data_IF_248474779667
#
_entry.id   IF_248474779667
#
_cell.length_a   1.000
_cell.length_b   1.000
_cell.length_c   1.000
_cell.angle_alpha   90.00
_cell.angle_beta   90.00
_cell.angle_gamma   90.00
#
_symmetry.space_group_name_H-M   'P 1'
#
loop_
_entity.id
_entity.type
_entity.pdbx_description
1 polymer ?
#
# COMPACT_ATOMS: atom_id res chain seq x y z
N UNK A 1 25.71 -8.56 1.99
CA UNK A 1 24.58 -6.96 1.75
C UNK A 1 25.00 -6.47 2.24
N UNK A 2 25.37 -4.79 1.84
CA UNK A 2 24.95 -3.35 2.79
C UNK A 2 22.99 -3.73 2.85
N UNK A 3 22.85 -3.38 4.18
CA UNK A 3 21.30 -3.10 4.41
C UNK A 3 21.78 -1.45 4.09
N UNK A 4 20.67 -1.00 4.19
CA UNK A 4 20.33 0.68 3.69
C UNK A 4 18.71 0.81 3.47
N UNK A 5 18.35 2.33 2.82
CA UNK A 5 17.32 2.68 2.51
C UNK A 5 17.62 2.53 0.73
N UNK A 6 16.90 1.13 0.52
CA UNK A 6 16.69 1.16 -0.99
C UNK A 6 15.47 1.49 -1.48
N UNK A 7 14.65 2.10 -1.18
CA UNK A 7 13.12 2.51 -1.79
C UNK A 7 13.97 4.30 -1.90
N UNK A 8 14.94 4.77 -0.90
CA UNK A 8 15.10 5.81 -1.06
C UNK A 8 16.12 6.08 -2.19
N UNK A 9 17.18 4.97 -2.67
CA UNK A 9 18.10 4.91 -3.02
C UNK A 9 17.48 4.96 -4.51
N UNK A 10 16.40 4.04 -4.61
CA UNK A 10 15.82 3.79 -6.06
C UNK A 10 14.88 5.16 -6.39
N UNK A 11 14.40 6.11 -5.70
CA UNK A 11 13.50 6.60 -5.99
C UNK A 11 14.37 7.86 -6.13
N UNK A 12 15.48 8.05 -5.48
CA UNK A 12 16.61 8.96 -5.49
C UNK A 12 16.84 9.25 -7.03
N UNK A 13 17.29 8.10 -7.47
CA UNK A 13 17.39 8.08 -8.84
C UNK A 13 16.32 8.36 -10.03
N UNK A 14 15.19 7.91 -9.77
CA UNK A 14 13.75 7.60 -10.46
C UNK A 14 13.82 9.49 -10.52
N UNK A 15 13.67 9.92 -9.37
CA UNK A 15 13.54 11.45 -9.06
C UNK A 15 14.43 12.17 -9.98
N UNK A 16 15.72 11.77 -10.03
CA UNK A 16 16.64 12.94 -10.94
C UNK A 16 16.71 12.57 -12.40
N UNK A 17 15.60 11.82 -12.64
CA UNK A 17 15.29 10.93 -14.06
C UNK A 17 15.87 9.70 -14.36
N UNK A 18 16.67 9.16 -13.73
CA UNK A 18 17.34 8.16 -14.24
C UNK A 18 16.26 6.99 -14.15
N UNK A 19 16.88 5.45 -15.11
CA UNK A 19 16.07 4.46 -15.29
C UNK A 19 16.40 3.74 -14.20
N UNK A 20 15.28 3.13 -12.87
CA UNK A 20 15.73 2.06 -11.93
C UNK A 20 14.88 1.18 -12.38
N UNK A 21 15.49 -0.17 -11.49
CA UNK A 21 14.35 -1.32 -11.44
C UNK A 21 14.80 -1.59 -10.40
N UNK A 22 13.20 -1.97 -9.63
CA UNK A 22 13.14 -2.61 -8.25
C UNK A 22 13.26 -3.71 -8.77
N UNK A 23 13.74 -4.55 -7.56
CA UNK A 23 13.84 -6.38 -7.67
C UNK A 23 13.31 -7.07 -6.23
N UNK A 24 12.04 -7.34 -7.03
CA UNK A 24 11.80 -8.39 -5.59
C UNK A 24 11.76 -9.28 -5.34
N UNK A 25 12.99 -10.12 -4.26
CA UNK A 25 13.00 -11.71 -4.31
C UNK A 25 11.71 -12.24 -3.35
N UNK A 26 11.47 -13.08 -4.00
CA UNK A 26 10.57 -13.75 -2.94
C UNK A 26 11.30 -15.25 -2.04
N UNK A 27 11.45 -15.41 -1.18
CA UNK A 27 12.03 -16.34 -0.10
C UNK A 27 11.92 -18.23 -0.76
N UNK A 28 11.31 -17.91 -2.07
CA UNK A 28 11.45 -19.83 -2.51
C UNK A 28 12.10 -19.32 -3.97
N UNK A 29 12.80 -18.04 -3.49
CA UNK A 29 13.76 -17.83 -5.30
C UNK A 29 13.03 -17.77 -6.55
N UNK A 30 12.17 -17.30 -6.21
CA UNK A 30 11.08 -16.56 -7.31
C UNK A 30 11.61 -14.70 -7.36
N UNK A 31 11.93 -14.06 -8.64
CA UNK A 31 12.20 -12.55 -8.88
C UNK A 31 11.53 -12.20 -9.62
N UNK A 32 11.15 -10.98 -9.59
CA UNK A 32 10.36 -10.36 -9.92
C UNK A 32 11.00 -8.72 -10.25
N UNK A 33 10.63 -7.98 -11.42
CA UNK A 33 11.28 -7.03 -11.80
C UNK A 33 10.37 -5.90 -12.34
N UNK A 34 10.06 -4.43 -11.73
CA UNK A 34 9.24 -3.43 -11.69
C UNK A 34 10.23 -2.31 -12.13
N UNK A 35 9.77 -1.08 -13.59
CA UNK A 35 10.23 -0.48 -13.77
C UNK A 35 9.70 1.06 -13.13
N UNK A 36 10.85 1.36 -11.96
CA UNK A 36 10.35 2.00 -10.40
C UNK A 36 9.91 3.72 -10.97
N UNK A 37 9.72 3.82 -12.42
CA UNK A 37 9.12 5.09 -12.64
C UNK A 37 7.87 5.90 -12.49
N UNK A 38 6.62 4.08 -12.26
CA UNK A 38 5.86 4.00 -11.56
C UNK A 38 5.26 4.67 -10.23
N UNK A 39 6.49 4.74 -9.27
CA UNK A 39 6.93 5.66 -7.87
C UNK A 39 6.58 7.41 -8.56
N UNK A 40 6.47 7.63 -9.72
CA UNK A 40 6.66 9.46 -9.53
C UNK A 40 5.94 9.77 -11.05
N UNK A 41 5.01 8.52 -11.46
CA UNK A 41 4.67 8.91 -12.60
C UNK A 41 3.23 10.02 -12.44
N UNK A 42 3.37 10.84 -12.90
CA UNK A 42 1.85 11.63 -13.11
C UNK A 42 0.41 11.07 -13.57
N UNK A 43 -0.60 11.85 -12.87
CA UNK A 43 -1.53 10.93 -12.64
C UNK A 43 -2.43 10.39 -13.96
N UNK A 44 -1.92 11.40 -15.28
CA UNK A 44 -2.58 10.71 -16.81
C UNK A 44 -1.39 9.64 -16.97
N UNK A 45 -0.62 9.06 -16.49
CA UNK A 45 0.48 8.25 -16.44
C UNK A 45 0.54 6.76 -15.87
N UNK A 46 -0.33 7.29 -14.55
CA UNK A 46 -0.47 5.90 -14.04
C UNK A 46 -0.94 4.75 -15.17
N UNK A 47 -0.43 3.51 -15.14
CA UNK A 47 -0.81 2.37 -16.42
C UNK A 47 -1.99 1.55 -15.48
N UNK A 48 -2.10 1.18 -13.95
CA UNK A 48 -3.16 0.69 -14.11
C UNK A 48 -4.66 1.88 -13.93
N UNK A 49 -5.42 1.25 -14.69
CA UNK A 49 -7.07 1.59 -14.78
C UNK A 49 -8.01 1.88 -13.39
N UNK A 50 -7.70 1.02 -12.54
CA UNK A 50 -8.15 0.80 -11.03
C UNK A 50 -7.74 1.33 -10.35
N UNK A 51 -6.63 1.87 -10.15
CA UNK A 51 -6.15 2.79 -9.59
C UNK A 51 -6.85 4.59 -9.61
N UNK A 52 -6.53 4.28 -11.36
CA UNK A 52 -7.19 5.88 -11.85
C UNK A 52 -8.84 5.87 -11.62
N UNK A 53 -8.75 4.71 -11.62
CA UNK A 53 -10.37 4.94 -11.39
C UNK A 53 -11.11 4.65 -9.73
N UNK A 54 -10.01 4.25 -9.50
CA UNK A 54 -10.12 4.49 -7.43
C UNK A 54 -10.32 5.64 -7.07
N UNK A 55 -9.76 6.71 -7.46
CA UNK A 55 -9.49 8.01 -7.27
C UNK A 55 -10.81 8.98 -6.93
N UNK A 56 -11.97 8.25 -7.79
CA UNK A 56 -13.03 8.82 -7.54
C UNK A 56 -13.83 8.77 -5.77
N UNK A 57 -13.27 7.65 -5.33
CA UNK A 57 -13.53 6.96 -4.41
C UNK A 57 -12.82 7.96 -2.69
N UNK A 58 -11.66 8.23 -3.39
CA UNK A 58 -11.51 9.28 -2.22
C UNK A 58 -11.68 11.20 -1.93
N UNK A 59 -11.59 11.05 -0.76
CA UNK A 59 -12.25 12.41 -0.31
C UNK A 59 -11.58 12.86 1.13
N UNK A 60 -12.37 13.98 1.44
CA UNK A 60 -11.89 15.10 2.91
C UNK A 60 -10.55 14.85 2.99
N UNK A 61 -10.16 14.55 3.97
CA UNK A 61 -8.69 14.46 4.99
C UNK A 61 -8.00 13.16 4.56
N UNK A 62 -7.00 13.37 4.04
CA UNK A 62 -6.21 11.63 3.36
C UNK A 62 -5.04 11.60 4.07
N UNK A 63 -4.84 9.86 4.13
CA UNK A 63 -3.92 9.62 4.60
C UNK A 63 -2.97 8.79 3.80
N UNK A 64 -2.05 9.35 2.88
CA UNK A 64 -1.32 8.40 1.83
C UNK A 64 -0.22 7.21 2.17
N UNK A 65 -0.18 5.80 2.61
CA UNK A 65 0.24 5.05 3.18
C UNK A 65 1.02 4.81 2.39
N UNK A 66 2.88 4.59 2.87
CA UNK A 66 3.90 4.50 1.59
C UNK A 66 3.31 5.27 0.23
N UNK A 67 4.06 6.58 0.63
CA UNK A 67 3.77 7.79 -0.26
C UNK A 67 5.09 7.54 -1.40
N UNK A 68 5.95 7.15 -1.18
CA UNK A 68 7.19 7.18 -1.89
C UNK A 68 7.53 8.23 -2.68
N UNK A 69 7.80 8.70 -3.63
CA UNK A 69 8.16 9.84 -4.16
C UNK A 69 6.87 10.83 -4.40
N UNK A 70 5.59 10.60 -3.37
CA UNK A 70 4.23 11.39 -3.80
C UNK A 70 3.38 11.30 -4.58
N UNK A 71 3.35 9.99 -5.77
CA UNK A 71 2.37 10.32 -6.88
C UNK A 71 1.11 10.70 -6.63
N UNK A 72 0.40 10.19 -5.63
CA UNK A 72 -0.60 9.63 -4.86
C UNK A 72 -1.10 11.10 -4.44
N UNK A 73 -0.55 11.75 -3.25
CA UNK A 73 -0.33 12.94 -2.84
C UNK A 73 -0.14 13.83 -3.66
N UNK A 74 0.46 13.98 -4.64
CA UNK A 74 0.41 15.16 -5.46
C UNK A 74 -0.59 14.93 -6.49
N UNK A 75 -1.39 14.01 -7.00
CA UNK A 75 -2.69 14.27 -7.86
C UNK A 75 -3.97 14.49 -6.82
N UNK A 76 -4.15 14.09 -5.33
CA UNK A 76 -4.52 14.61 -4.44
C UNK A 76 -4.96 15.79 -3.83
N UNK A 77 -3.77 16.50 -4.06
CA UNK A 77 -3.37 18.12 -3.83
C UNK A 77 -3.74 18.80 -4.81
N UNK A 78 -3.85 18.31 -5.99
CA UNK A 78 -4.51 19.40 -7.27
C UNK A 78 -5.78 18.91 -7.34
N UNK A 79 -6.51 18.24 -6.40
CA UNK A 79 -8.30 18.04 -6.29
C UNK A 79 -8.91 18.99 -5.60
N UNK A 80 -7.22 19.86 -4.65
CA UNK A 80 -8.00 20.23 -3.48
C UNK A 80 -8.06 19.66 -1.88
N UNK A 81 -7.50 18.42 -1.86
CA UNK A 81 -7.51 17.64 -0.38
C UNK A 81 -6.53 18.12 0.24
N UNK A 82 -6.65 17.94 1.32
CA UNK A 82 -5.77 17.87 2.57
C UNK A 82 -4.89 16.30 2.84
N UNK A 83 -3.80 16.77 2.38
CA UNK A 83 -3.09 15.22 2.34
C UNK A 83 -2.03 15.42 2.96
N UNK A 84 -1.37 14.11 4.07
CA UNK A 84 -0.53 13.93 4.50
C UNK A 84 0.33 12.22 3.76
N UNK A 85 1.10 12.35 3.72
CA UNK A 85 1.89 11.39 3.10
C UNK A 85 2.88 10.80 4.28
N UNK A 86 2.87 9.59 4.39
CA UNK A 86 3.69 8.95 5.20
C UNK A 86 4.48 7.77 4.54
N UNK A 87 5.92 7.69 4.72
CA UNK A 87 6.97 6.89 4.48
C UNK A 87 7.91 6.52 5.20
N UNK A 88 8.25 5.08 5.43
CA UNK A 88 9.75 4.88 6.54
C UNK A 88 10.84 5.66 5.38
N UNK A 89 11.31 5.86 4.17
CA UNK A 89 12.44 6.04 3.97
C UNK A 89 12.72 7.53 3.85
N UNK A 90 13.46 8.29 4.64
CA UNK A 90 13.41 9.44 4.62
C UNK A 90 13.90 10.30 3.24
N UNK A 91 14.69 9.49 2.78
CA UNK A 91 14.91 9.79 1.31
C UNK A 91 13.61 9.78 0.08
N UNK A 92 12.80 8.77 0.36
CA UNK A 92 11.05 8.76 -0.13
C UNK A 92 10.46 10.87 0.21
N UNK A 93 10.83 10.33 1.34
CA UNK A 93 10.05 11.66 1.93
C UNK A 93 11.09 12.90 1.46
N UNK A 94 12.60 12.70 1.11
CA UNK A 94 12.85 14.07 0.50
C UNK A 94 12.36 14.15 -0.86
N UNK A 95 12.61 12.85 -1.64
CA UNK A 95 11.88 12.98 -2.80
C UNK A 95 10.49 14.08 -2.90
N UNK A 96 9.76 13.17 -2.60
CA UNK A 96 8.43 13.70 -2.48
C UNK A 96 7.54 14.94 -2.26
N UNK A 97 8.69 15.66 -0.95
CA UNK A 97 8.87 17.00 -0.70
C UNK A 97 9.56 17.87 -1.78
N UNK A 98 10.29 17.31 -2.39
CA UNK A 98 11.31 18.28 -3.84
C UNK A 98 10.37 18.14 -4.85
N UNK A 99 9.50 17.11 -4.90
CA UNK A 99 7.92 16.90 -5.82
C UNK A 99 7.33 18.14 -5.76
N UNK A 100 6.77 18.43 -4.39
CA UNK A 100 5.38 19.54 -4.14
C UNK A 100 4.64 19.04 -3.25
N UNK A 101 5.16 17.62 -2.64
CA UNK A 101 4.21 17.59 -2.06
C UNK A 101 4.24 18.83 -0.48
N UNK A 102 2.93 18.86 0.16
CA UNK A 102 3.20 20.01 1.53
C UNK A 102 3.36 19.05 2.79
N UNK A 103 3.02 18.64 2.99
CA UNK A 103 2.96 17.33 4.00
C UNK A 103 3.17 15.69 3.80
N UNK A 104 4.62 15.77 3.88
CA UNK A 104 5.09 14.24 4.09
C UNK A 104 5.86 14.46 4.92
N UNK A 105 5.91 13.32 5.93
CA UNK A 105 6.68 12.83 6.93
C UNK A 105 7.27 11.54 6.96
N UNK A 106 8.21 11.53 7.58
CA UNK A 106 9.42 10.03 8.36
C UNK A 106 8.45 9.42 8.60
N UNK A 107 7.59 8.31 8.60
CA UNK A 107 6.48 7.71 9.76
C UNK A 107 6.48 6.45 9.08
N UNK A 108 6.13 5.20 10.05
CA UNK A 108 6.08 3.91 9.73
C UNK A 108 4.54 3.44 10.29
N UNK A 109 3.74 2.97 9.27
CA UNK A 109 1.89 2.44 9.49
C UNK A 109 2.10 2.44 11.04
N UNK A 110 2.83 1.42 11.61
CA UNK A 110 3.05 1.17 13.04
C UNK A 110 3.49 2.52 13.88
N UNK A 111 3.65 3.34 13.14
CA UNK A 111 4.13 4.86 14.23
C UNK A 111 2.90 5.59 14.18
N UNK A 112 1.89 5.60 13.89
CA UNK A 112 1.17 6.69 13.53
C UNK A 112 -0.01 6.99 15.09
N UNK A 113 -0.08 7.95 15.15
CA UNK A 113 -0.68 7.89 16.51
C UNK A 113 -1.87 9.28 16.95
N UNK A 114 -2.09 9.85 17.27
CA UNK A 114 -3.26 10.93 17.62
C UNK A 114 -2.96 11.96 17.23
N UNK A 115 -1.84 12.62 17.24
CA UNK A 115 -0.58 13.62 16.66
C UNK A 115 -1.13 13.89 15.12
N UNK A 116 -1.31 13.19 14.13
CA UNK A 116 -1.68 13.28 13.02
C UNK A 116 -3.07 13.63 12.67
N UNK A 117 -3.71 13.37 14.03
CA UNK A 117 -5.48 13.89 13.49
C UNK A 117 -6.24 12.87 13.00
N UNK A 118 -7.51 13.04 12.55
CA UNK A 118 -8.33 11.98 11.97
C UNK A 118 -8.18 12.07 10.50
N UNK A 119 -8.67 11.11 9.60
CA UNK A 119 -8.96 10.88 7.84
C UNK A 119 -10.17 10.56 7.85
N UNK A 120 -10.48 11.56 6.83
CA UNK A 120 -11.63 10.48 5.48
C UNK A 120 -11.30 9.48 4.69
N UNK A 121 -10.15 9.50 4.16
CA UNK A 121 -9.48 8.18 3.35
C UNK A 121 -8.52 7.94 4.18
N UNK A 122 -8.14 6.57 3.73
CA UNK A 122 -6.82 6.76 3.79
C UNK A 122 -6.25 5.33 2.49
N UNK A 123 -5.22 5.84 2.17
CA UNK A 123 -4.43 5.26 1.05
C UNK A 123 -3.59 3.94 0.80
N UNK A 124 -3.71 2.75 0.53
CA UNK A 124 -2.43 1.63 0.06
C UNK A 124 -2.76 1.63 -1.22
N UNK A 125 -2.15 2.22 -2.29
CA UNK A 125 -1.61 2.51 -3.88
C UNK A 125 -0.19 1.74 -3.82
N UNK A 126 -0.22 1.01 -5.15
CA UNK A 126 0.99 0.59 -5.37
C UNK A 126 1.01 -0.87 -4.64
N UNK A 127 0.36 -1.94 -4.44
CA UNK A 127 0.37 -2.68 -3.91
C UNK A 127 0.97 -2.67 -2.38
N UNK A 128 0.81 -1.32 -1.88
CA UNK A 128 1.07 -0.98 -0.15
C UNK A 128 -0.01 -1.57 0.69
N UNK A 129 -0.62 -2.29 0.32
CA UNK A 129 -1.48 -2.82 1.03
C UNK A 129 -0.19 -4.47 1.55
N UNK A 130 0.29 -4.85 1.15
CA UNK A 130 1.30 -5.53 1.06
C UNK A 130 1.90 -5.58 2.80
N UNK A 131 2.17 -4.26 3.07
CA UNK A 131 2.54 -3.80 4.17
C UNK A 131 1.93 -4.07 5.50
N UNK A 132 0.54 -4.72 5.18
CA UNK A 132 0.31 -5.01 6.48
C UNK A 132 0.56 -6.56 6.75
N UNK A 133 1.26 -7.39 6.05
CA UNK A 133 2.21 -8.49 6.27
C UNK A 133 1.22 -9.67 6.70
N UNK A 134 1.26 -9.81 7.87
CA UNK A 134 0.16 -11.51 7.74
C UNK A 134 -1.48 -10.96 8.58
N UNK A 135 -1.90 -11.82 8.86
CA UNK A 135 -3.44 -12.10 9.25
C UNK A 135 -3.21 -11.38 10.44
N UNK A 136 -2.47 -11.24 11.43
CA UNK A 136 -2.28 -11.31 12.43
C UNK A 136 -1.95 -9.15 12.56
N UNK A 137 -1.03 -9.22 11.89
CA UNK A 137 -0.60 -7.58 11.84
C UNK A 137 -1.65 -6.99 11.35
N UNK A 138 -2.39 -7.70 9.98
CA UNK A 138 -3.01 -6.53 8.83
C UNK A 138 -4.53 -6.06 10.15
N UNK A 139 -4.91 -7.40 10.67
CA UNK A 139 -6.43 -7.14 11.53
C UNK A 139 -6.14 -6.01 12.97
N UNK A 140 -4.59 -6.06 13.45
CA UNK A 140 -4.21 -4.85 14.18
C UNK A 140 -4.11 -3.73 13.52
N UNK A 141 -3.76 -3.45 12.74
CA UNK A 141 -3.64 -2.07 11.92
C UNK A 141 -4.54 -1.57 11.46
N UNK A 142 -5.68 -2.32 10.54
CA UNK A 142 -7.03 -2.00 10.40
C UNK A 142 -7.98 -1.21 11.32
N UNK A 143 -7.53 -2.33 12.65
CA UNK A 143 -8.46 -1.98 13.97
C UNK A 143 -7.57 -0.85 14.58
N UNK A 144 -6.51 -0.40 14.30
CA UNK A 144 -5.95 0.99 14.56
C UNK A 144 -6.04 2.34 13.78
N UNK A 145 -6.26 1.73 12.45
CA UNK A 145 -6.74 2.90 11.12
C UNK A 145 -8.29 3.42 11.76
N UNK A 146 -9.25 2.17 11.77
CA UNK A 146 -10.34 2.33 12.27
C UNK A 146 -11.00 3.28 13.56
N UNK A 147 -9.87 3.56 14.22
CA UNK A 147 -9.81 4.59 15.44
C UNK A 147 -9.04 6.07 14.71
N UNK A 148 -8.27 6.48 14.15
CA UNK A 148 -8.07 7.54 13.21
C UNK A 148 -8.80 7.80 12.43
N UNK A 149 -9.87 7.23 12.25
CA UNK A 149 -11.17 8.16 10.57
C UNK A 149 -12.48 7.97 11.82
N UNK A 150 -12.88 9.03 10.86
CA UNK A 150 -14.32 9.43 10.99
C UNK A 150 -15.51 7.60 10.81
N UNK A 151 -16.63 8.34 11.11
CA UNK A 151 -17.37 7.34 10.82
C UNK A 151 -17.82 7.34 9.29
N UNK A 152 -17.07 8.31 8.37
CA UNK A 152 -17.62 7.96 7.00
C UNK A 152 -16.10 7.48 6.42
N UNK A 153 -15.28 7.03 7.26
CA UNK A 153 -13.79 6.77 7.23
C UNK A 153 -14.20 5.60 5.99
N UNK A 154 -12.77 6.09 4.92
CA UNK A 154 -12.31 4.87 3.95
C UNK A 154 -11.43 4.52 4.01
N UNK A 155 -10.95 3.18 3.10
CA UNK A 155 -9.63 2.56 3.29
C UNK A 155 -9.69 2.41 1.50
N UNK A 156 -8.71 3.02 0.94
CA UNK A 156 -8.81 2.82 -0.78
C UNK A 156 -7.45 2.38 -1.01
N UNK A 157 -7.29 0.39 -1.04
CA UNK A 157 -6.10 -0.14 -0.87
C UNK A 157 -5.99 -1.28 -2.66
N UNK A 158 -5.13 -0.91 -3.33
CA UNK A 158 -4.72 -2.23 -3.82
C UNK A 158 -3.89 -3.25 -3.41
N UNK A 159 -4.19 -4.19 -3.99
CA UNK A 159 -3.78 -5.71 -3.77
C UNK A 159 -3.83 -6.57 -4.83
N UNK A 160 -3.49 -7.65 -4.77
CA UNK A 160 -3.59 -8.96 -5.67
C UNK A 160 -4.12 -10.03 -4.95
N UNK A 161 -5.10 -10.83 -6.29
CA UNK A 161 -4.96 -12.12 -5.96
C UNK A 161 -4.57 -13.28 -5.80
N UNK A 162 -3.99 -13.76 -5.20
CA UNK A 162 -2.72 -14.90 -5.16
C UNK A 162 -3.37 -15.96 -5.77
N UNK A 163 -4.38 -16.29 -5.87
CA UNK A 163 -5.13 -17.22 -6.86
C UNK A 163 -5.23 -16.74 -8.19
N UNK A 164 -5.38 -16.03 -8.76
CA UNK A 164 -5.16 -15.13 -9.92
C UNK A 164 -4.28 -15.76 -10.64
N UNK A 165 -2.93 -15.93 -10.28
CA UNK A 165 -1.51 -17.04 -11.12
C UNK A 165 -2.00 -18.28 -10.92
N UNK A 166 -1.94 -19.30 -11.97
CA UNK A 166 -2.07 -20.54 -11.70
C UNK A 166 -0.66 -21.14 -12.72
N UNK A 167 0.56 -20.86 -12.18
CA UNK A 167 1.80 -20.87 -12.19
C UNK A 167 2.22 -22.08 -11.76
N UNK A 168 2.85 -23.24 -11.53
CA UNK A 168 3.22 -23.98 -10.29
C UNK A 168 3.85 -23.69 -9.60
N UNK A 169 4.71 -22.45 -9.78
CA UNK A 169 5.50 -22.05 -8.57
C UNK A 169 4.35 -21.28 -8.13
N UNK A 170 3.98 -20.64 -7.92
CA UNK A 170 3.18 -19.88 -7.34
C UNK A 170 2.35 -20.38 -6.75
N UNK A 171 1.42 -22.00 -7.37
CA UNK A 171 0.90 -23.01 -6.49
C UNK A 171 1.64 -23.48 -5.33
N UNK A 172 2.69 -23.81 -5.74
CA UNK A 172 3.52 -24.44 -4.51
C UNK A 172 3.96 -23.55 -3.43
N UNK A 173 4.20 -22.38 -3.53
CA UNK A 173 3.99 -21.03 -2.43
C UNK A 173 3.28 -21.01 -1.74
N UNK A 174 2.07 -21.18 -2.67
CA UNK A 174 0.62 -21.15 -1.25
C UNK A 174 0.42 -22.01 -0.81
N UNK A 175 0.35 -23.29 -1.19
CA UNK A 175 0.81 -25.01 -0.55
C UNK A 175 1.57 -24.78 0.67
N UNK A 176 2.89 -24.39 0.47
CA UNK A 176 3.56 -24.27 1.99
C UNK A 176 2.74 -23.08 2.75
N UNK A 177 2.46 -21.90 2.17
CA UNK A 177 1.69 -21.24 3.02
C UNK A 177 0.57 -22.00 4.12
N UNK A 178 -0.26 -22.57 3.21
CA UNK A 178 -1.20 -23.45 3.87
C UNK A 178 -0.53 -24.13 4.99
N UNK A 179 -0.04 -25.42 4.62
CA UNK A 179 0.42 -26.40 5.71
C UNK A 179 1.30 -25.23 6.38
N UNK A 180 1.81 -24.17 6.65
CA UNK A 180 2.21 -23.00 7.80
C UNK A 180 0.91 -22.44 8.62
N UNK A 181 0.03 -23.00 8.13
CA UNK A 181 -1.34 -21.94 8.36
C UNK A 181 -1.29 -20.40 8.26
N UNK A 182 -0.63 -20.14 7.29
CA UNK A 182 -0.17 -18.89 6.84
C UNK A 182 -1.82 -18.84 5.73
N UNK A 183 -1.75 -17.42 5.37
CA UNK A 183 -2.65 -16.90 4.31
C UNK A 183 -2.06 -17.43 3.13
N UNK A 184 -2.61 -17.86 2.00
CA UNK A 184 -1.66 -17.98 0.68
C UNK A 184 -1.38 -16.77 0.29
N UNK A 185 -1.92 -15.61 0.18
CA UNK A 185 -0.87 -14.35 -0.42
C UNK A 185 0.31 -13.89 0.80
N UNK A 186 -0.01 -14.58 2.02
CA UNK A 186 1.78 -14.22 2.89
C UNK A 186 3.10 -14.26 2.31
N UNK A 187 3.31 -13.75 1.50
CA UNK A 187 4.45 -13.67 1.22
C UNK A 187 5.72 -13.16 1.87
N UNK A 188 6.83 -13.85 1.90
CA UNK A 188 8.27 -13.24 2.29
C UNK A 188 9.24 -13.36 1.13
N UNK A 189 9.56 -11.43 0.84
CA UNK A 189 10.24 -10.99 0.56
C UNK A 189 10.96 -10.10 0.88
N UNK A 190 11.99 -9.61 -0.26
CA UNK A 190 12.69 -8.67 -0.18
C UNK A 190 12.94 -7.61 -1.58
N UNK A 191 13.33 -6.69 -1.33
CA UNK A 191 13.54 -5.78 -1.59
C UNK A 191 15.31 -5.58 -2.21
N UNK A 192 15.66 -5.39 -3.88
CA UNK A 192 16.95 -4.76 -4.10
C UNK A 192 17.20 -3.62 -5.17
N UNK A 193 18.00 -2.83 -4.77
CA UNK A 193 18.25 -2.13 -5.71
C UNK A 193 19.84 -1.95 -5.80
N UNK A 194 20.84 -2.19 -7.06
CA UNK A 194 22.23 -1.96 -7.42
C UNK A 194 22.40 -3.30 -6.24
N UNK A 195 23.33 -2.67 -5.50
CA UNK A 195 24.23 -3.03 -4.25
C UNK A 195 23.26 -3.52 -2.91
N UNK A 196 22.12 -2.60 -2.86
CA UNK A 196 21.83 -2.53 -1.50
C UNK A 196 20.47 -3.77 -1.58
N UNK A 197 19.85 -4.36 -0.71
CA UNK A 197 18.55 -4.73 -0.12
C UNK A 197 18.15 -4.77 1.42
N UNK A 198 17.05 -4.79 1.52
CA UNK A 198 15.70 -4.75 2.38
C UNK A 198 15.91 -5.81 3.30
N UNK A 199 15.86 -5.69 4.67
CA UNK A 199 15.95 -7.61 5.59
C UNK A 199 14.64 -7.74 4.67
N UNK A 200 15.04 -9.02 4.59
CA UNK A 200 13.11 -9.94 4.20
C UNK A 200 12.30 -9.67 5.16
N UNK A 201 11.03 -8.99 4.61
CA UNK A 201 9.74 -8.78 5.20
C UNK A 201 8.65 -9.51 4.65
N UNK A 202 7.64 -9.74 5.20
CA UNK A 202 6.10 -10.53 5.04
C UNK A 202 5.67 -9.40 4.23
N UNK A 203 4.90 -9.47 3.30
CA UNK A 203 4.24 -8.79 2.31
C UNK A 203 2.86 -9.76 1.93
N UNK A 204 1.93 -8.32 2.39
CA UNK A 204 0.58 -9.45 2.26
C UNK A 204 -0.34 -9.16 0.53
N UNK A 205 -0.70 -10.58 0.27
CA UNK A 205 -1.64 -10.57 -0.88
C UNK A 205 -3.26 -11.47 -0.04
N UNK A 206 -4.18 -10.40 -0.71
CA UNK A 206 -5.67 -11.14 -0.66
C UNK A 206 -6.21 -11.21 -1.73
N UNK A 207 -7.39 -12.26 -2.19
CA UNK A 207 -8.17 -12.35 -2.77
C UNK A 207 -9.51 -11.70 -2.12
N UNK A 208 -10.80 -11.26 -2.90
CA UNK A 208 -11.70 -10.72 -2.16
C UNK A 208 -12.20 -11.26 -1.39
N UNK A 209 -12.23 -12.97 -1.14
CA UNK A 209 -13.12 -13.04 -0.03
C UNK A 209 -12.36 -13.51 1.06
N UNK A 210 -10.82 -13.25 0.72
CA UNK A 210 -9.93 -13.37 2.38
C UNK A 210 -9.70 -12.39 2.92
N UNK A 211 -10.14 -10.54 1.91
CA UNK A 211 -10.23 -9.57 2.43
C UNK A 211 -11.28 -9.80 2.89
N UNK A 212 -12.64 -10.28 2.79
CA UNK A 212 -13.74 -10.26 3.81
C UNK A 212 -13.61 -10.38 5.10
N UNK A 213 -13.18 -11.92 5.02
CA UNK A 213 -12.98 -12.45 6.05
C UNK A 213 -11.79 -11.41 6.83
N UNK A 214 -10.65 -11.19 6.30
CA UNK A 214 -9.36 -10.70 7.17
C UNK A 214 -10.27 -8.91 7.98
N UNK A 215 -11.49 -8.29 6.84
CA UNK A 215 -11.94 -7.05 7.63
C UNK A 215 -12.98 -7.27 8.64
N UNK A 216 -13.05 -8.87 9.14
CA UNK A 216 -14.36 -9.36 10.14
C UNK A 216 -13.61 -8.54 11.31
N UNK A 217 -14.49 -8.41 12.23
CA UNK A 217 -14.77 -7.66 13.53
C UNK A 217 -13.34 -6.59 13.39
N UNK A 218 -12.82 -5.99 12.20
CA UNK A 218 -11.98 -4.99 12.53
C UNK A 218 -12.52 -3.23 12.21
N UNK A 219 -14.15 -3.44 12.54
CA UNK A 219 -14.58 -2.08 12.01
C UNK A 219 -14.50 -1.41 10.84
N UNK A 220 -14.50 -2.01 9.71
CA UNK A 220 -13.97 -2.12 8.01
C UNK A 220 -14.98 -3.04 7.59
N UNK A 221 -15.48 -2.78 6.31
CA UNK A 221 -16.13 -4.00 5.60
C UNK A 221 -15.83 -3.48 3.97
N UNK A 222 -15.76 -4.20 3.30
CA UNK A 222 -15.44 -4.01 1.91
C UNK A 222 -16.92 -3.76 1.06
N UNK A 223 -16.92 -2.60 0.76
CA UNK A 223 -17.84 -1.86 0.07
C UNK A 223 -17.93 -2.01 -1.51
N UNK A 224 -16.51 -1.92 -2.52
CA UNK A 224 -16.87 -2.12 -3.80
C UNK A 224 -15.40 -3.22 -3.81
N UNK A 225 -15.40 -3.30 -5.04
CA UNK A 225 -13.93 -3.78 -5.65
C UNK A 225 -14.05 -3.39 -7.11
N UNK A 226 -12.74 -3.09 -7.30
CA UNK A 226 -12.81 -2.41 -8.86
C UNK A 226 -11.08 -3.50 -9.30
N UNK A 227 -11.72 -4.03 -10.76
CA UNK A 227 -10.96 -4.67 -11.15
C UNK A 227 -11.27 -6.16 -11.28
N UNK A 228 -11.18 -6.65 -12.27
CA UNK A 228 -11.67 -8.93 -12.54
C UNK A 228 -10.34 -9.24 -12.47
N UNK A 229 -8.85 -8.48 -12.54
CA UNK A 229 -8.01 -8.53 -13.20
C UNK A 229 -6.86 -9.34 -12.15
N UNK A 230 -5.54 -9.47 -12.06
CA UNK A 230 -4.99 -10.30 -10.93
C UNK A 230 -4.45 -9.19 -9.86
N UNK A 231 -4.36 -7.81 -9.82
CA UNK A 231 -4.73 -7.08 -9.09
C UNK A 231 -6.09 -6.48 -9.13
N UNK A 232 -6.53 -5.91 -8.02
CA UNK A 232 -7.84 -5.12 -7.83
C UNK A 232 -7.82 -4.23 -6.57
N UNK A 233 -8.41 -2.95 -6.74
CA UNK A 233 -9.07 -1.76 -5.62
C UNK A 233 -9.58 -2.09 -4.97
N UNK A 234 -9.45 -2.33 -3.46
CA UNK A 234 -10.71 -2.14 -2.77
C UNK A 234 -10.85 -1.00 -2.04
N UNK A 235 -12.53 -0.70 -2.11
CA UNK A 235 -13.01 0.31 -1.41
C UNK A 235 -13.55 -0.13 -0.05
N UNK A 236 -12.76 -0.06 0.62
CA UNK A 236 -13.42 -0.51 2.26
C UNK A 236 -13.87 0.50 2.85
N UNK A 237 -15.29 0.32 3.77
CA UNK A 237 -15.87 1.64 4.37
C UNK A 237 -15.64 1.10 5.44
N UNK A 238 -15.74 2.40 6.91
CA UNK A 238 -15.90 2.47 8.16
C UNK A 238 -16.81 1.48 8.43
N UNK A 239 -17.25 0.72 9.53
CA UNK A 239 -18.33 0.26 10.46
C UNK A 239 -19.11 1.00 11.45
N UNK A 240 -18.25 2.22 11.98
CA UNK A 240 -18.66 3.07 13.13
C UNK A 240 -20.12 3.41 12.85
N UNK A 241 -21.20 3.12 13.59
CA UNK A 241 -22.06 4.03 13.72
C UNK A 241 -22.11 5.53 13.47
N UNK A 242 -23.23 5.97 12.47
CA UNK A 242 -23.45 7.43 12.82
C UNK A 242 -24.40 7.50 13.93
N UNK A 243 -23.54 8.72 14.71
CA UNK A 243 -23.97 9.53 15.60
C UNK A 243 -24.96 10.49 14.86
N UNK A 244 -26.02 10.08 15.07
CA UNK A 244 -26.93 11.19 14.38
C UNK A 244 -26.98 12.07 15.22
N UNK A 245 -26.08 13.65 15.01
CA UNK A 245 -25.96 14.81 15.33
C UNK A 245 -27.66 15.30 14.89
N UNK A 246 -29.19 14.94 15.50
CA UNK A 246 -30.11 15.89 15.88
C UNK A 246 -29.89 17.12 15.59
#
# INVERSE_FOLDING_TARGET
>A
MPSGDVYGALLADVCAGKRAMEIVERSDGYVMAFDARYLVAPFRKWDDADERRAMRFVRGRVLDVGCGGGRVCLHLQERGLDVVGIDSSPEAIACSRQRGVRDARVLTIDAIDDSLGSFDTIVFLGQNFGMLGSRAQARRILRRLAHFTTSRGRIVAETFDPHALDEPVHRRYRDQNHRRGRLPGQLRVRIRYRELATPWLDWLQVSQAELIDLLDGTGWRLSHALGDGPSYVAIIENTKERVSLL
#
